data_IF_162169483137
#
_entry.id   IF_162169483137
#
_cell.length_a   1.000
_cell.length_b   1.000
_cell.length_c   1.000
_cell.angle_alpha   90.00
_cell.angle_beta   90.00
_cell.angle_gamma   90.00
#
_symmetry.space_group_name_H-M   'P 1'
#
loop_
_entity.id
_entity.type
_entity.pdbx_description
1 polymer ?
#
# COMPACT_ATOMS: atom_id res chain seq x y z
N UNK A 1 3.41 -4.16 7.27
CA UNK A 1 2.21 -4.39 8.05
C UNK A 1 1.56 -2.31 7.88
N UNK A 2 2.42 -1.74 7.55
CA UNK A 2 2.36 -0.45 7.11
C UNK A 2 1.65 -0.20 5.32
N UNK A 3 2.23 -1.11 4.44
CA UNK A 3 1.40 -1.49 3.20
C UNK A 3 -0.33 -2.03 3.50
N UNK A 4 -0.31 -2.30 4.56
CA UNK A 4 -1.77 -2.79 5.12
C UNK A 4 -2.95 -2.19 5.56
N UNK A 5 -1.91 -1.21 6.27
CA UNK A 5 -2.51 -0.23 6.78
C UNK A 5 -3.38 0.75 5.56
N UNK A 6 -2.12 1.65 4.90
CA UNK A 6 -2.16 2.09 3.84
C UNK A 6 -3.77 1.71 2.56
N UNK A 7 -3.78 0.70 2.33
CA UNK A 7 -5.07 -0.15 1.73
C UNK A 7 -6.32 -0.41 2.44
N UNK A 8 -6.09 -0.65 3.83
CA UNK A 8 -7.43 -0.84 4.71
C UNK A 8 -7.91 0.37 5.30
N UNK A 9 -7.19 1.76 5.18
CA UNK A 9 -7.43 2.64 6.02
C UNK A 9 -9.10 4.08 5.02
N UNK A 10 -8.34 3.74 3.63
CA UNK A 10 -9.88 4.27 2.91
C UNK A 10 -10.90 3.54 2.74
N UNK A 11 -10.85 2.16 3.09
CA UNK A 11 -11.90 1.48 2.90
C UNK A 11 -12.88 0.88 4.62
N UNK A 12 -11.90 1.54 5.52
CA UNK A 12 -12.74 2.11 6.55
C UNK A 12 -13.47 3.61 6.48
N UNK A 13 -12.96 4.23 6.14
CA UNK A 13 -13.62 6.04 5.59
C UNK A 13 -14.85 5.64 4.76
N UNK A 14 -14.90 4.59 3.74
CA UNK A 14 -15.77 4.71 3.11
C UNK A 14 -17.33 3.69 3.41
N UNK A 15 -16.52 2.79 4.40
CA UNK A 15 -17.81 2.02 5.56
C UNK A 15 -18.34 2.80 6.29
N UNK A 16 -17.38 3.96 6.87
CA UNK A 16 -18.60 5.15 7.53
C UNK A 16 -19.27 6.13 6.88
N UNK A 17 -19.26 6.53 5.38
CA UNK A 17 -20.29 6.63 4.70
C UNK A 17 -21.66 5.49 4.32
N UNK A 18 -21.66 4.48 4.17
CA UNK A 18 -22.62 3.94 4.30
C UNK A 18 -23.14 3.48 5.04
N UNK A 19 -22.36 3.73 6.62
CA UNK A 19 -23.14 3.49 8.05
C UNK A 19 -24.09 5.07 8.45
N UNK A 20 -23.63 6.24 7.61
CA UNK A 20 -23.97 7.37 8.35
C UNK A 20 -25.28 7.68 7.23
N UNK A 21 -24.85 7.17 5.67
CA UNK A 21 -26.29 6.97 5.05
C UNK A 21 -27.49 5.95 5.43
N UNK A 22 -27.10 5.10 6.11
CA UNK A 22 -28.36 3.99 6.15
C UNK A 22 -28.68 5.23 7.51
N UNK A 23 -28.47 5.17 8.71
CA UNK A 23 -28.94 5.97 9.70
C UNK A 23 -29.96 7.13 9.44
N UNK A 24 -29.32 7.65 8.08
CA UNK A 24 -30.08 8.89 7.45
C UNK A 24 -31.32 8.35 7.00
N UNK A 25 -31.11 6.86 5.88
CA UNK A 25 -32.08 6.36 5.72
C UNK A 25 -33.46 5.82 6.80
N UNK A 26 -32.35 5.39 7.66
CA UNK A 26 -33.62 4.64 9.04
C UNK A 26 -34.42 6.00 10.01
N UNK A 27 -34.01 7.38 9.46
CA UNK A 27 -35.09 8.56 10.12
C UNK A 27 -36.04 8.92 9.56
N UNK A 28 -35.44 8.73 7.48
CA UNK A 28 -36.34 8.97 6.52
C UNK A 28 -37.95 7.70 7.08
N UNK A 29 -37.56 6.59 6.99
CA UNK A 29 -38.39 5.54 7.45
C UNK A 29 -39.06 5.92 8.85
N UNK A 30 -38.84 6.69 9.72
CA UNK A 30 -39.40 6.60 10.97
C UNK A 30 -40.33 7.96 11.35
N UNK A 31 -39.88 8.86 10.49
CA UNK A 31 -40.71 10.29 9.97
C UNK A 31 -41.66 10.07 8.95
N UNK A 32 -43.02 9.32 8.79
CA UNK A 32 -44.06 9.56 8.35
C UNK A 32 -44.67 10.72 7.01
N UNK A 33 -43.47 10.90 6.66
CA UNK A 33 -43.59 11.75 5.72
C UNK A 33 -43.00 13.25 6.22
N UNK A 34 -42.38 13.56 7.51
CA UNK A 34 -42.48 14.92 7.70
C UNK A 34 -41.09 14.56 7.87
N UNK A 35 -39.86 15.21 6.80
CA UNK A 35 -38.82 15.29 6.69
C UNK A 35 -38.11 16.15 7.72
N UNK A 36 -37.69 15.90 8.96
CA UNK A 36 -36.50 17.08 9.80
C UNK A 36 -35.22 17.11 8.95
N UNK A 37 -35.49 18.08 8.12
CA UNK A 37 -34.08 18.19 6.84
C UNK A 37 -32.97 18.17 7.87
N UNK A 38 -32.99 18.42 9.49
CA UNK A 38 -31.92 19.18 10.04
C UNK A 38 -31.27 17.66 10.33
N UNK A 39 -31.92 16.76 10.84
CA UNK A 39 -31.58 15.54 11.42
C UNK A 39 -30.92 15.08 10.20
N UNK A 40 -31.41 14.72 8.80
CA UNK A 40 -30.92 14.22 7.50
C UNK A 40 -29.68 14.61 7.43
N UNK A 41 -29.59 16.09 7.30
CA UNK A 41 -27.91 17.04 7.33
C UNK A 41 -26.98 16.41 8.22
N UNK A 42 -27.14 16.30 9.55
CA UNK A 42 -26.37 15.85 10.39
C UNK A 42 -25.63 14.34 10.06
N UNK A 43 -26.80 13.58 9.98
CA UNK A 43 -26.75 12.18 9.74
C UNK A 43 -25.46 12.00 8.23
N UNK A 44 -25.46 12.80 7.30
CA UNK A 44 -24.78 12.68 6.50
C UNK A 44 -23.62 13.23 6.54
N UNK A 45 -23.72 14.49 6.71
CA UNK A 45 -22.66 15.13 7.93
C UNK A 45 -21.61 14.09 8.25
N UNK A 46 -21.99 13.66 9.59
CA UNK A 46 -20.78 12.21 9.98
C UNK A 46 -20.54 11.56 9.36
N UNK A 47 -21.39 11.16 8.42
CA UNK A 47 -20.66 10.40 7.01
C UNK A 47 -19.61 10.69 6.61
N UNK A 48 -19.95 11.79 5.92
CA UNK A 48 -18.72 12.58 5.33
C UNK A 48 -16.99 12.90 6.25
N UNK A 49 -17.50 13.08 7.58
CA UNK A 49 -16.40 13.36 8.26
C UNK A 49 -15.36 12.42 8.67
N UNK A 50 -16.37 10.64 8.51
CA UNK A 50 -15.61 9.76 8.62
C UNK A 50 -14.81 9.26 7.39
N UNK A 51 -15.18 9.75 6.15
CA UNK A 51 -14.70 9.82 5.55
C UNK A 51 -13.17 10.50 5.17
N UNK A 52 -13.72 11.33 5.41
CA UNK A 52 -12.02 12.58 5.62
C UNK A 52 -11.19 12.36 6.87
N UNK A 53 -11.49 11.56 7.58
CA UNK A 53 -10.77 10.93 8.85
C UNK A 53 -9.61 9.99 8.66
N UNK A 54 -11.04 8.92 7.41
CA UNK A 54 -10.07 7.71 6.89
C UNK A 54 -9.03 8.33 6.19
N UNK A 55 -9.11 9.19 5.29
CA UNK A 55 -8.47 9.98 4.12
C UNK A 55 -7.23 10.69 5.01
N UNK A 56 -7.19 11.25 6.11
CA UNK A 56 -6.02 11.93 6.99
C UNK A 56 -5.39 11.03 7.02
N UNK A 57 -5.49 9.69 7.63
CA UNK A 57 -5.06 8.56 7.78
C UNK A 57 -4.19 7.87 6.38
N UNK A 58 -4.91 7.62 5.60
CA UNK A 58 -4.52 6.29 4.35
C UNK A 58 -3.20 7.10 3.47
N UNK A 59 -3.21 8.72 3.16
CA UNK A 59 -2.43 9.45 2.57
C UNK A 59 -1.06 9.41 3.63
N UNK A 60 -1.14 9.53 4.33
CA UNK A 60 0.53 10.14 5.00
C UNK A 60 1.47 8.43 5.05
N UNK A 61 -0.09 7.55 5.57
CA UNK A 61 0.66 6.50 5.74
C UNK A 61 0.92 5.63 4.41
N UNK A 62 0.16 5.99 3.09
CA UNK A 62 1.14 5.32 1.67
C UNK A 62 2.28 6.22 1.73
N UNK A 63 2.43 7.22 1.77
CA UNK A 63 3.63 8.26 1.49
C UNK A 63 4.86 7.41 2.06
N UNK A 64 4.72 6.91 3.36
CA UNK A 64 5.72 6.57 4.05
C UNK A 64 5.83 4.78 3.51
N UNK A 65 5.21 4.23 3.34
CA UNK A 65 5.11 3.01 2.90
C UNK A 65 5.57 3.29 1.28
N UNK A 66 5.35 3.89 0.54
CA UNK A 66 6.01 3.79 -0.61
C UNK A 66 7.80 4.60 -0.53
N UNK A 67 8.11 5.19 0.14
CA UNK A 67 9.13 5.61 0.50
C UNK A 67 10.44 4.98 0.83
N UNK A 68 9.85 3.80 2.36
CA UNK A 68 10.80 2.68 2.45
C UNK A 68 10.51 1.58 1.65
N UNK A 69 9.64 1.34 1.07
CA UNK A 69 9.68 -0.03 -0.36
C UNK A 69 10.57 0.66 -1.06
N UNK A 70 10.51 2.06 -1.52
CA UNK A 70 11.68 2.49 -2.91
C UNK A 70 12.82 2.09 -2.48
N UNK A 71 13.12 2.07 -1.17
CA UNK A 71 14.62 2.25 -0.16
C UNK A 71 14.81 0.81 -0.73
N UNK A 72 13.84 0.11 -0.28
CA UNK A 72 14.05 -1.53 0.05
C UNK A 72 14.47 -2.31 -1.31
N UNK A 73 14.14 -1.72 -2.08
CA UNK A 73 13.53 -2.21 -3.69
C UNK A 73 15.32 -1.87 -4.06
N UNK A 74 15.55 -0.59 -4.17
CA UNK A 74 17.11 0.10 -4.21
C UNK A 74 17.90 -1.02 -3.47
N UNK A 75 18.17 -1.31 -2.60
CA UNK A 75 18.73 -2.21 -1.47
C UNK A 75 18.93 -3.28 -2.44
N UNK A 76 17.60 -3.79 -2.50
CA UNK A 76 17.67 -5.36 -3.05
C UNK A 76 18.49 -5.59 -4.51
N UNK A 77 17.99 -4.39 -5.28
CA UNK A 77 18.80 -4.28 -6.57
C UNK A 77 20.28 -4.29 -6.67
N UNK A 78 20.64 -3.36 -5.75
CA UNK A 78 22.33 -2.90 -5.31
C UNK A 78 22.79 -4.36 -4.78
N UNK A 79 22.14 -5.17 -4.23
CA UNK A 79 22.80 -6.89 -3.85
C UNK A 79 22.77 -8.09 -4.96
N UNK A 80 21.36 -7.69 -5.64
CA UNK A 80 21.36 -8.37 -6.80
C UNK A 80 22.61 -8.18 -8.18
N UNK A 81 22.72 -6.77 -8.32
CA UNK A 81 23.60 -6.40 -9.03
C UNK A 81 25.45 -6.95 -8.54
N UNK A 82 25.51 -6.68 -7.21
CA UNK A 82 26.88 -7.51 -6.59
C UNK A 82 26.62 -8.71 -6.88
N UNK A 83 25.66 -9.77 -6.72
CA UNK A 83 25.75 -11.00 -6.87
C UNK A 83 26.21 -11.79 -7.90
N UNK A 84 25.21 -11.24 -9.34
CA UNK A 84 25.30 -11.50 -10.82
C UNK A 84 26.97 -10.65 -10.95
N UNK A 85 27.51 -9.72 -10.59
CA UNK A 85 29.07 -9.88 -10.95
C UNK A 85 29.86 -10.53 -10.04
N UNK A 86 29.46 -11.16 -8.90
CA UNK A 86 30.31 -11.87 -8.50
C UNK A 86 30.67 -13.22 -9.12
N UNK A 87 29.07 -13.41 -9.62
CA UNK A 87 29.02 -14.71 -10.56
C UNK A 87 29.79 -14.90 -11.44
N UNK A 88 29.50 -13.83 -12.27
CA UNK A 88 30.26 -13.80 -13.60
C UNK A 88 31.69 -13.64 -13.46
N UNK A 89 32.41 -12.83 -12.42
CA UNK A 89 33.75 -12.96 -12.09
C UNK A 89 34.09 -14.53 -11.77
N UNK A 90 33.55 -15.91 -11.17
CA UNK A 90 33.52 -16.96 -10.80
C UNK A 90 33.85 -17.81 -11.93
N UNK A 91 32.67 -17.57 -13.05
CA UNK A 91 33.05 -18.12 -14.28
C UNK A 91 34.07 -18.18 -15.01
N UNK A 92 34.32 -16.65 -15.13
CA UNK A 92 35.61 -16.48 -15.92
C UNK A 92 36.72 -16.60 -14.90
N UNK A 93 37.19 -16.67 -13.80
CA UNK A 93 37.67 -17.38 -13.10
C UNK A 93 38.35 -19.18 -13.29
N UNK A 94 36.86 -19.79 -13.40
CA UNK A 94 36.74 -21.28 -13.58
C UNK A 94 37.22 -21.35 -15.26
N UNK A 95 37.25 -20.83 -16.50
CA UNK A 95 37.32 -20.58 -17.56
C UNK A 95 39.07 -20.78 -17.80
N UNK A 96 39.17 -19.54 -16.93
CA UNK A 96 41.06 -19.75 -17.38
C UNK A 96 41.76 -20.88 -16.73
N UNK A 97 41.32 -21.22 -15.17
CA UNK A 97 42.30 -22.32 -14.81
C UNK A 97 41.99 -24.02 -15.66
N UNK A 98 40.51 -23.55 -16.57
CA UNK A 98 40.75 -25.03 -17.44
C UNK A 98 41.48 -24.60 -18.46
N UNK A 99 41.38 -23.73 -19.31
CA UNK A 99 42.66 -23.38 -20.04
C UNK A 99 44.07 -23.61 -19.75
N UNK A 100 44.46 -23.12 -18.59
CA UNK A 100 45.50 -23.10 -17.90
C UNK A 100 46.13 -24.94 -18.24
N UNK A 101 44.67 -26.02 -17.84
CA UNK A 101 45.46 -26.88 -17.64
C UNK A 101 45.52 -27.93 -18.88
N UNK A 102 44.44 -27.60 -19.29
CA UNK A 102 44.77 -28.26 -20.86
C UNK A 102 45.74 -28.06 -21.49
N UNK A 103 46.80 -26.78 -21.64
CA UNK A 103 47.62 -27.02 -22.25
C UNK A 103 49.07 -27.62 -21.41
N UNK A 104 48.85 -27.40 -20.12
CA UNK A 104 49.71 -28.30 -19.36
C UNK A 104 49.79 -30.20 -20.04
N UNK A 105 48.79 -30.72 -20.26
CA UNK A 105 48.56 -31.62 -20.64
C UNK A 105 48.70 -32.13 -22.37
N UNK A 106 49.03 -31.11 -23.13
CA UNK A 106 49.39 -31.12 -24.31
C UNK A 106 50.52 -31.01 -24.77
#
# INVERSE_FOLDING_TARGET
>A
AIGLIATVAPMLGLLGTVVGMVGAFETIGLTDGVTHADELAGSISTALITTVMGLIVAIPTTAVFTFLRNRIDHFASEVAQITEDLAAHLESAGDDASGARKARTA
#
